data_IF_888326566697
#
_entry.id   IF_888326566697
#
_cell.length_a   1.000
_cell.length_b   1.000
_cell.length_c   1.000
_cell.angle_alpha   90.00
_cell.angle_beta   90.00
_cell.angle_gamma   90.00
#
_symmetry.space_group_name_H-M   'P 1'
#
loop_
_entity.id
_entity.type
_entity.pdbx_description
1 polymer ?
#
# COMPACT_ATOMS: atom_id res chain seq x y z
N UNK A 1 14.76 1.91 -0.20
CA UNK A 1 14.09 1.08 1.04
C UNK A 1 12.45 0.66 0.49
N UNK A 2 12.47 -0.83 0.85
CA UNK A 2 10.98 -0.93 0.42
C UNK A 2 10.19 -1.04 1.69
N UNK A 3 8.64 -0.96 1.43
CA UNK A 3 7.61 -0.56 2.05
C UNK A 3 6.75 -1.26 2.47
N UNK A 4 6.85 -2.27 2.71
CA UNK A 4 5.48 -3.18 2.91
C UNK A 4 4.23 -2.49 3.37
N UNK A 5 3.35 -2.35 2.45
CA UNK A 5 1.97 -2.11 2.79
C UNK A 5 0.73 -3.01 2.74
N UNK A 6 1.33 -3.83 3.73
CA UNK A 6 0.06 -5.18 3.83
C UNK A 6 -0.50 -5.62 5.10
N UNK A 7 -1.47 -5.80 5.17
CA UNK A 7 -2.55 -6.19 6.62
C UNK A 7 -1.61 -6.53 7.69
N UNK A 8 -0.99 -7.79 7.47
CA UNK A 8 -0.19 -8.95 7.66
C UNK A 8 1.02 -8.83 7.76
N UNK A 9 2.37 -9.14 8.47
CA UNK A 9 3.43 -9.32 7.96
C UNK A 9 3.45 -11.49 7.73
N UNK A 10 4.76 -11.49 6.76
CA UNK A 10 5.28 -12.64 6.54
C UNK A 10 5.13 -13.43 8.09
N UNK A 11 4.11 -14.68 8.20
CA UNK A 11 3.93 -15.94 8.95
C UNK A 11 5.45 -16.55 9.04
N UNK A 12 6.13 -16.73 10.33
CA UNK A 12 6.88 -17.40 10.51
C UNK A 12 8.64 -16.80 10.74
N UNK A 13 8.74 -15.16 10.11
CA UNK A 13 9.53 -14.39 9.29
C UNK A 13 9.49 -13.32 10.75
N UNK A 14 10.95 -12.88 11.20
CA UNK A 14 10.95 -12.12 12.36
C UNK A 14 11.71 -10.79 11.57
N UNK A 15 11.11 -9.70 12.30
CA UNK A 15 10.67 -8.61 11.97
C UNK A 15 12.66 -8.18 11.31
N UNK A 16 13.41 -8.72 12.08
CA UNK A 16 14.90 -8.64 11.63
C UNK A 16 15.25 -9.01 10.11
N UNK A 17 14.48 -10.41 9.67
CA UNK A 17 15.23 -11.21 8.44
C UNK A 17 14.19 -10.84 7.17
N UNK A 18 13.45 -9.28 7.39
CA UNK A 18 12.58 -8.91 6.23
C UNK A 18 13.50 -8.40 4.76
N UNK A 19 14.43 -7.68 5.20
CA UNK A 19 15.37 -7.03 4.32
C UNK A 19 15.94 -8.74 4.25
N UNK A 20 16.78 -8.97 4.37
CA UNK A 20 17.78 -10.18 4.08
C UNK A 20 16.44 -11.48 3.53
N UNK A 21 15.47 -11.70 3.68
CA UNK A 21 14.74 -12.76 2.90
C UNK A 21 14.23 -12.09 1.37
N UNK A 22 14.56 -10.90 1.54
CA UNK A 22 13.78 -9.99 0.29
C UNK A 22 12.17 -9.43 0.53
N UNK A 23 11.81 -9.35 1.30
CA UNK A 23 10.66 -9.21 1.58
C UNK A 23 9.95 -8.05 1.19
N UNK A 24 10.50 -7.19 2.49
CA UNK A 24 10.27 -5.39 2.43
C UNK A 24 11.67 -5.05 3.70
N UNK A 25 12.25 -3.77 3.63
CA UNK A 25 12.85 -3.14 4.32
C UNK A 25 11.72 -2.65 6.18
N UNK A 26 10.79 -2.78 5.79
CA UNK A 26 9.75 -2.05 6.87
C UNK A 26 8.41 -2.68 6.37
N UNK A 27 7.32 -2.78 7.81
CA UNK A 27 5.97 -3.43 7.96
C UNK A 27 5.41 -1.92 8.18
N UNK A 28 4.79 -1.54 6.95
CA UNK A 28 3.81 -0.19 7.62
C UNK A 28 2.41 -0.73 6.92
N UNK A 29 1.52 -1.28 8.05
CA UNK A 29 0.56 -1.31 7.36
C UNK A 29 -0.95 -0.54 7.73
N UNK A 30 -0.89 0.76 7.83
CA UNK A 30 -1.69 1.97 7.99
C UNK A 30 -2.09 1.91 6.98
N UNK A 31 -1.52 1.52 5.52
CA UNK A 31 -1.70 2.33 3.95
C UNK A 31 -2.19 0.79 3.25
N UNK A 32 -2.64 -0.06 3.98
CA UNK A 32 -3.03 -1.13 3.71
C UNK A 32 -4.69 -1.07 4.22
N UNK A 33 -5.37 -2.43 3.11
CA UNK A 33 -6.64 -1.77 2.94
C UNK A 33 -7.13 -2.62 4.32
N UNK A 34 -8.14 -2.45 5.34
CA UNK A 34 -8.80 -3.16 6.52
C UNK A 34 -8.47 -4.47 5.95
N UNK A 35 -9.05 -5.52 7.06
CA UNK A 35 -9.61 -6.88 6.86
C UNK A 35 -10.44 -7.53 5.90
N UNK A 36 -11.51 -6.39 6.44
CA UNK A 36 -12.77 -6.48 5.44
C UNK A 36 -12.62 -6.34 4.29
N UNK A 37 -12.15 -5.44 4.34
CA UNK A 37 -11.71 -4.56 2.43
C UNK A 37 -10.63 -5.78 2.07
N UNK A 38 -9.65 -5.94 2.50
CA UNK A 38 -9.16 -7.28 1.75
C UNK A 38 -9.77 -8.21 1.43
N UNK A 39 -10.46 -8.81 1.63
CA UNK A 39 -11.38 -10.22 1.97
C UNK A 39 -11.97 -9.59 0.27
N UNK A 40 -12.58 -8.91 0.23
CA UNK A 40 -13.24 -8.25 -1.07
C UNK A 40 -12.66 -8.57 -2.03
N UNK A 41 -11.37 -7.55 -1.72
CA UNK A 41 -10.52 -7.84 -3.03
C UNK A 41 -10.04 -8.99 -3.44
N UNK A 42 -9.55 -9.65 -2.48
CA UNK A 42 -9.93 -11.14 -2.98
C UNK A 42 -10.41 -11.83 -3.84
N UNK A 43 -11.54 -11.33 -3.59
CA UNK A 43 -13.06 -11.94 -4.37
C UNK A 43 -13.02 -10.90 -5.43
N UNK A 44 -12.52 -10.51 -5.77
CA UNK A 44 -13.13 -9.27 -7.29
C UNK A 44 -12.63 -10.01 -8.43
N UNK A 45 -13.51 -10.09 -9.16
CA UNK A 45 -13.37 -10.88 -10.59
C UNK A 45 -13.36 -10.11 -11.34
N UNK A 46 -14.44 -8.88 -11.42
CA UNK A 46 -14.16 -7.97 -12.75
C UNK A 46 -14.18 -6.65 -12.20
N UNK A 47 -14.53 -5.92 -13.16
CA UNK A 47 -13.80 -4.48 -12.82
C UNK A 47 -15.10 -3.30 -12.30
N UNK A 48 -16.04 -4.06 -12.07
CA UNK A 48 -17.37 -3.28 -11.41
C UNK A 48 -17.03 -3.70 -9.79
N UNK A 49 -16.50 -5.21 -9.43
CA UNK A 49 -16.08 -5.28 -7.96
C UNK A 49 -14.38 -4.60 -7.81
N UNK A 50 -13.87 -4.23 -8.63
CA UNK A 50 -12.52 -3.84 -8.54
C UNK A 50 -12.93 -2.18 -8.55
N UNK A 51 -13.94 -1.06 -9.25
CA UNK A 51 -14.17 -0.23 -8.75
C UNK A 51 -15.13 -0.02 -7.76
N UNK A 52 -15.81 -0.86 -6.73
CA UNK A 52 -15.85 -1.02 -5.82
C UNK A 52 -14.98 -0.72 -4.24
N UNK A 53 -14.37 -1.94 -4.68
CA UNK A 53 -12.95 -2.17 -3.64
C UNK A 53 -12.14 -0.58 -3.74
N UNK A 54 -12.08 0.41 -5.24
CA UNK A 54 -11.38 1.11 -5.29
C UNK A 54 -11.93 2.41 -4.47
N UNK A 55 -13.00 2.70 -4.40
CA UNK A 55 -13.96 3.66 -3.74
C UNK A 55 -14.16 3.37 -2.45
N UNK A 56 -14.12 2.55 -1.83
CA UNK A 56 -14.26 2.15 -0.46
C UNK A 56 -12.67 2.37 0.03
N UNK A 57 -11.74 1.86 -0.36
CA UNK A 57 -10.18 1.96 -0.28
C UNK A 57 -9.46 3.32 -0.07
N UNK A 58 -10.20 4.46 -1.13
CA UNK A 58 -9.89 5.63 -1.08
C UNK A 58 -10.89 6.18 0.34
N UNK A 59 -12.12 5.74 0.64
CA UNK A 59 -12.41 6.56 1.83
C UNK A 59 -11.82 5.90 3.06
N UNK A 60 -11.06 4.91 3.19
CA UNK A 60 -9.97 4.42 4.48
C UNK A 60 -8.95 5.38 4.34
N UNK A 61 -8.58 5.70 3.30
CA UNK A 61 -7.42 6.77 3.46
C UNK A 61 -7.57 7.93 3.26
N UNK A 62 -9.10 8.61 3.60
CA UNK A 62 -9.27 9.37 4.28
C UNK A 62 -9.45 10.07 5.50
N UNK A 63 -8.84 9.11 6.45
CA UNK A 63 -8.55 9.33 7.97
C UNK A 63 -7.43 10.20 8.56
N UNK A 64 -7.16 11.18 9.10
CA UNK A 64 -6.32 11.87 9.72
C UNK A 64 -4.86 11.11 9.52
N UNK A 65 -5.01 10.03 10.21
CA UNK A 65 -3.77 9.19 9.87
C UNK A 65 -3.01 8.99 8.83
N UNK A 66 -4.01 8.51 8.02
CA UNK A 66 -3.42 8.13 6.76
C UNK A 66 -2.97 9.26 5.65
N UNK A 67 -3.90 10.36 5.64
CA UNK A 67 -3.40 11.65 4.93
C UNK A 67 -2.25 12.18 5.61
N UNK A 68 -1.57 12.55 6.65
CA UNK A 68 -0.35 12.57 7.39
C UNK A 68 0.74 11.35 6.52
N UNK A 69 0.55 10.16 6.83
CA UNK A 69 1.66 9.15 6.29
C UNK A 69 1.57 9.20 4.47
N UNK A 70 0.90 9.64 3.74
CA UNK A 70 0.95 9.88 2.44
C UNK A 70 1.47 11.39 2.17
N UNK A 71 1.19 12.37 2.75
CA UNK A 71 2.27 13.40 3.09
C UNK A 71 3.30 13.45 3.17
N UNK A 72 3.38 12.37 4.49
CA UNK A 72 4.68 12.24 4.72
C UNK A 72 5.91 11.48 3.73
N UNK A 73 5.16 10.53 3.18
CA UNK A 73 5.87 9.85 1.83
C UNK A 73 5.78 10.85 0.64
N UNK A 74 5.10 11.55 0.27
CA UNK A 74 4.86 12.34 -1.21
C UNK A 74 6.41 13.30 -0.52
N UNK A 75 6.49 13.36 0.88
CA UNK A 75 7.58 14.74 1.02
C UNK A 75 8.65 14.10 0.70
N UNK A 76 8.86 12.83 0.96
CA UNK A 76 10.17 12.05 1.57
C UNK A 76 10.45 11.30 -0.15
N UNK A 77 9.72 11.06 -0.86
CA UNK A 77 9.68 11.26 -2.62
C UNK A 77 11.10 11.88 -2.65
N UNK A 78 10.90 12.95 -2.67
CA UNK A 78 11.99 14.38 -3.40
C UNK A 78 13.41 14.00 -2.70
N UNK A 79 13.94 13.46 -1.82
CA UNK A 79 14.95 13.02 -0.79
C UNK A 79 15.40 12.06 -0.81
N UNK A 80 14.52 10.90 -0.81
CA UNK A 80 15.10 9.56 -1.20
C UNK A 80 14.30 8.67 -1.54
N UNK A 81 14.74 7.55 -2.37
CA UNK A 81 14.27 6.39 -3.39
C UNK A 81 13.53 5.30 -2.13
N UNK A 82 12.25 5.31 -2.80
CA UNK A 82 11.55 4.09 -1.85
C UNK A 82 10.49 3.31 -2.65
N UNK A 83 10.06 2.20 -2.71
CA UNK A 83 9.54 1.30 -3.01
C UNK A 83 8.22 0.90 -2.18
N UNK A 84 6.81 1.00 -2.73
CA UNK A 84 5.94 0.38 -2.01
C UNK A 84 5.77 -1.34 -2.41
N UNK A 85 5.57 -1.97 -1.47
CA UNK A 85 5.44 -3.44 -1.85
C UNK A 85 4.37 -3.66 -1.38
N UNK A 86 3.60 -5.15 -1.81
CA UNK A 86 2.58 -5.99 -1.45
C UNK A 86 2.93 -7.68 -2.00
N UNK A 87 2.05 -8.33 -1.60
CA UNK A 87 1.79 -9.64 -2.04
C UNK A 87 1.17 -10.08 -3.26
N UNK A 88 0.39 -8.62 -3.81
CA UNK A 88 -0.43 -8.81 -5.64
C UNK A 88 0.72 -9.10 -6.48
N UNK A 89 -0.06 -9.81 -7.33
CA UNK A 89 0.95 -10.44 -8.74
C UNK A 89 0.40 -9.22 -9.50
N UNK A 90 -0.88 -8.84 -9.58
CA UNK A 90 -1.36 -7.91 -10.82
C UNK A 90 -1.30 -6.28 -9.93
N UNK A 91 -0.35 -5.59 -10.32
CA UNK A 91 0.18 -3.89 -9.50
C UNK A 91 -1.23 -3.47 -9.67
N UNK A 92 -1.89 -3.33 -11.43
CA UNK A 92 -2.88 -2.79 -11.56
C UNK A 92 -4.33 -2.93 -10.78
N UNK A 93 -4.12 -3.99 -10.10
CA UNK A 93 -5.47 -4.62 -9.35
C UNK A 93 -5.07 -4.70 -7.76
N UNK A 94 -3.78 -3.97 -7.61
CA UNK A 94 -3.67 -3.81 -6.18
C UNK A 94 -3.64 -2.65 -5.69
N UNK A 95 -3.91 -2.55 -4.39
CA UNK A 95 -3.87 -1.25 -3.68
C UNK A 95 -3.03 -0.41 -4.11
N UNK A 96 -1.65 -0.85 -4.21
CA UNK A 96 -0.42 0.01 -5.03
C UNK A 96 -1.18 0.72 -5.85
N UNK A 97 -1.38 0.38 -6.80
CA UNK A 97 -1.80 1.58 -8.07
C UNK A 97 -2.38 2.68 -7.28
N UNK A 98 -4.07 2.80 -6.34
CA UNK A 98 -4.27 3.98 -6.02
C UNK A 98 -3.55 4.42 -5.02
N UNK A 99 -2.65 3.83 -4.03
CA UNK A 99 -1.63 4.45 -3.08
C UNK A 99 -0.65 5.53 -3.93
N UNK A 100 -0.19 4.44 -5.29
CA UNK A 100 0.31 5.48 -6.34
C UNK A 100 -0.47 6.85 -6.68
N UNK A 101 -1.76 6.86 -6.90
CA UNK A 101 -2.73 7.80 -7.67
C UNK A 101 -2.61 8.81 -6.31
N UNK A 102 -2.79 8.38 -5.15
CA UNK A 102 -2.79 9.46 -3.71
C UNK A 102 -1.54 10.18 -3.73
N UNK A 103 -0.24 9.34 -3.60
CA UNK A 103 0.66 10.10 -3.95
C UNK A 103 1.28 11.06 -4.94
N UNK A 104 0.82 10.49 -6.44
CA UNK A 104 1.00 11.64 -7.22
C UNK A 104 0.36 13.25 -7.15
N UNK A 105 -1.34 12.52 -6.54
CA UNK A 105 -1.94 13.81 -6.21
C UNK A 105 -0.89 14.81 -5.46
N UNK A 106 0.01 14.42 -4.23
CA UNK A 106 0.36 15.17 -3.31
C UNK A 106 1.48 15.37 -3.95
N UNK A 107 2.06 15.55 -5.61
CA UNK A 107 3.12 15.97 -5.71
C UNK A 107 4.48 14.96 -5.53
N UNK A 108 4.46 13.85 -5.47
CA UNK A 108 5.13 12.84 -4.78
C UNK A 108 6.23 12.92 -6.48
N UNK A 109 7.12 12.34 -6.12
CA UNK A 109 8.47 12.15 -7.38
C UNK A 109 8.08 10.42 -7.61
N UNK A 110 7.36 10.33 -8.81
CA UNK A 110 6.61 8.98 -8.89
C UNK A 110 8.05 8.77 -10.35
N UNK A 111 8.32 7.38 -10.05
CA UNK A 111 9.11 7.08 -11.76
C UNK A 111 8.71 6.06 -12.57
#
# INVERSE_FOLDING_TARGET
MRIGTVRRPPRGVRKEDYATKNIYDIWFPNLSPSEKLLKRALAAEDDKSWRTFKRQFLAEMKTPEANCDLDLLAALSHRTNFAIGCYCEDEARCHRSILRELLAQRGAAIK
#
